data_IF_932913362755
#
_entry.id   IF_932913362755
#
_cell.length_a   1.000
_cell.length_b   1.000
_cell.length_c   1.000
_cell.angle_alpha   90.00
_cell.angle_beta   90.00
_cell.angle_gamma   90.00
#
_symmetry.space_group_name_H-M   'P 1'
#
loop_
_entity.id
_entity.type
_entity.pdbx_description
1 polymer ?
#
# COMPACT_ATOMS: atom_id res chain seq x y z
N UNK A 1 30.57 13.63 -18.85
CA UNK A 1 30.20 13.13 -18.22
C UNK A 1 30.26 13.64 -17.46
N UNK A 2 28.69 14.03 -16.37
CA UNK A 2 28.47 14.40 -15.38
C UNK A 2 28.26 12.98 -14.31
N UNK A 3 29.05 13.63 -13.13
CA UNK A 3 28.80 12.16 -11.84
C UNK A 3 27.48 12.03 -11.67
N UNK A 4 27.44 10.79 -11.69
CA UNK A 4 26.03 10.23 -11.38
C UNK A 4 25.65 9.63 -10.13
N UNK A 5 26.56 10.02 -9.10
CA UNK A 5 26.63 9.67 -7.50
C UNK A 5 26.63 10.24 -6.67
N UNK A 6 25.64 11.62 -6.84
CA UNK A 6 25.64 12.48 -5.94
C UNK A 6 24.28 12.59 -5.33
N UNK A 7 23.03 12.00 -6.23
CA UNK A 7 21.61 11.86 -5.92
C UNK A 7 21.21 10.98 -4.65
N UNK A 8 21.80 9.59 -4.11
CA UNK A 8 21.13 9.51 -2.86
C UNK A 8 21.52 10.37 -1.90
N UNK A 9 22.73 10.69 -1.52
CA UNK A 9 22.59 11.91 -0.50
C UNK A 9 21.80 13.01 -0.15
N UNK A 10 21.50 13.47 -1.15
CA UNK A 10 20.82 14.69 -1.00
C UNK A 10 18.99 14.82 -1.10
N UNK A 11 18.44 12.85 -1.85
CA UNK A 11 17.54 12.84 -1.85
C UNK A 11 17.12 12.03 0.08
N UNK A 12 18.12 11.47 0.59
CA UNK A 12 18.18 11.53 2.17
C UNK A 12 18.21 12.89 3.13
N UNK A 13 18.63 13.68 2.37
CA UNK A 13 18.80 15.38 3.60
C UNK A 13 17.18 15.30 2.92
N UNK A 14 16.84 15.79 1.85
CA UNK A 14 15.78 16.19 1.76
C UNK A 14 14.45 15.58 2.32
N UNK A 15 14.71 14.19 3.01
CA UNK A 15 13.08 13.09 2.93
C UNK A 15 13.39 13.46 4.71
N UNK A 16 14.92 13.78 5.21
CA UNK A 16 14.63 14.19 6.78
C UNK A 16 14.40 15.35 6.64
N UNK A 17 14.30 16.58 6.08
CA UNK A 17 13.88 17.83 6.28
C UNK A 17 12.58 17.79 6.04
N UNK A 18 11.70 17.41 5.16
CA UNK A 18 10.51 16.53 4.98
C UNK A 18 9.71 16.21 5.83
N UNK A 19 10.26 15.48 6.23
CA UNK A 19 9.92 14.94 7.60
C UNK A 19 10.05 15.04 8.99
N UNK A 20 10.91 16.17 9.19
CA UNK A 20 11.38 17.45 10.27
C UNK A 20 10.18 18.58 10.31
N UNK A 21 9.89 18.63 9.20
CA UNK A 21 8.70 19.76 9.08
C UNK A 21 7.86 19.63 8.96
N UNK A 22 7.24 17.95 8.90
CA UNK A 22 5.90 17.09 9.21
C UNK A 22 5.54 17.04 10.92
N UNK A 23 7.10 16.91 11.78
CA UNK A 23 7.11 16.94 13.10
C UNK A 23 6.24 18.35 13.71
N UNK A 24 6.98 19.45 12.86
CA UNK A 24 5.95 20.85 13.69
C UNK A 24 4.25 20.46 13.56
N UNK A 25 3.62 19.83 12.95
CA UNK A 25 2.28 20.17 12.34
C UNK A 25 1.24 19.55 13.20
N UNK A 26 0.52 19.92 13.98
CA UNK A 26 -0.75 19.43 14.42
C UNK A 26 -1.17 18.30 13.89
N UNK A 27 -1.09 17.09 13.82
CA UNK A 27 -1.82 16.32 13.39
C UNK A 27 -2.51 15.42 13.98
N UNK A 28 -4.11 15.39 13.43
CA UNK A 28 -4.92 14.88 14.95
C UNK A 28 -4.32 13.38 14.86
N UNK A 29 -3.23 12.53 14.43
CA UNK A 29 -3.15 11.16 13.86
C UNK A 29 -1.32 11.44 13.93
N UNK A 30 -0.89 12.35 14.96
CA UNK A 30 0.95 11.97 15.31
C UNK A 30 1.50 10.35 15.16
N UNK A 31 2.43 10.30 14.18
CA UNK A 31 3.04 8.92 14.60
C UNK A 31 4.06 8.59 15.41
N UNK A 32 4.27 9.72 16.46
CA UNK A 32 5.02 9.65 17.65
C UNK A 32 3.93 8.96 19.25
N UNK A 33 2.48 9.47 18.54
CA UNK A 33 1.40 9.18 19.55
C UNK A 33 0.75 7.95 19.23
N UNK A 34 1.21 6.77 17.83
CA UNK A 34 0.39 5.82 17.80
C UNK A 34 1.23 4.85 18.60
N UNK A 35 -0.39 3.97 18.79
CA UNK A 35 0.20 2.57 19.87
C UNK A 35 1.33 1.80 19.18
N UNK A 36 2.76 1.70 20.18
CA UNK A 36 3.86 1.23 20.17
C UNK A 36 3.05 -0.63 19.63
N UNK A 37 2.89 -0.90 18.47
CA UNK A 37 2.72 -1.93 17.90
C UNK A 37 4.09 -3.00 17.30
N UNK A 38 4.01 -4.52 17.30
CA UNK A 38 4.88 -5.10 17.08
C UNK A 38 4.87 -5.20 15.52
N UNK A 39 5.31 -4.79 14.43
CA UNK A 39 4.99 -4.97 12.94
C UNK A 39 6.16 -6.02 12.41
N UNK A 40 5.88 -7.11 11.51
CA UNK A 40 6.39 -7.51 10.46
C UNK A 40 6.19 -7.18 9.35
N UNK A 41 6.74 -7.88 8.22
CA UNK A 41 6.31 -7.33 6.70
C UNK A 41 6.28 -8.85 5.84
N UNK A 42 5.50 -8.92 5.25
CA UNK A 42 5.58 -10.37 4.29
C UNK A 42 5.83 -9.52 2.77
N UNK A 43 7.41 -10.18 2.22
CA UNK A 43 7.96 -9.38 0.73
C UNK A 43 8.84 -8.41 1.33
N UNK A 44 9.86 -8.37 0.26
CA UNK A 44 10.66 -7.36 0.50
C UNK A 44 10.65 -6.48 -0.37
N UNK A 45 9.82 -6.34 -1.42
CA UNK A 45 10.07 -5.59 -2.43
C UNK A 45 10.26 -3.79 -2.16
N UNK A 46 9.73 -2.77 -2.94
CA UNK A 46 10.20 -1.27 -3.22
C UNK A 46 9.42 -0.98 -1.90
N UNK A 47 7.72 -1.44 -2.10
CA UNK A 47 7.23 -0.46 -1.01
C UNK A 47 7.56 -0.89 0.58
N UNK A 48 8.05 -2.44 0.46
CA UNK A 48 9.10 -3.05 2.21
C UNK A 48 9.87 -2.05 2.14
N UNK A 49 10.59 -1.74 1.77
CA UNK A 49 11.50 -0.92 1.68
C UNK A 49 11.38 0.34 1.95
N UNK A 50 10.32 1.53 1.27
CA UNK A 50 10.18 2.59 1.63
C UNK A 50 9.23 1.96 3.61
N UNK A 51 8.17 1.31 3.60
CA UNK A 51 7.87 1.08 5.38
C UNK A 51 8.81 1.12 6.27
N UNK A 52 10.10 0.66 6.09
CA UNK A 52 11.06 -0.24 6.84
C UNK A 52 11.90 1.26 6.75
N UNK A 53 12.32 1.98 5.52
CA UNK A 53 13.25 3.88 6.33
C UNK A 53 12.43 4.64 6.43
N UNK A 54 10.59 4.36 6.36
CA UNK A 54 9.95 5.26 6.74
C UNK A 54 9.51 5.38 8.55
N UNK A 55 9.55 3.89 9.25
CA UNK A 55 9.88 3.50 10.23
C UNK A 55 11.13 3.77 10.95
N UNK A 56 12.13 3.72 9.96
CA UNK A 56 13.73 4.25 10.74
C UNK A 56 13.59 5.53 10.82
N UNK A 57 12.89 6.92 10.01
CA UNK A 57 13.13 7.89 9.95
C UNK A 57 11.89 8.65 11.26
N UNK A 58 11.47 7.93 11.65
CA UNK A 58 10.61 7.71 13.11
C UNK A 58 11.06 7.22 14.46
N UNK A 59 12.32 6.89 14.51
CA UNK A 59 13.07 5.99 15.28
C UNK A 59 12.05 4.44 15.57
N UNK A 60 11.39 4.20 14.85
CA UNK A 60 10.78 2.49 15.10
C UNK A 60 11.65 1.64 13.81
N UNK A 61 11.43 0.38 13.97
CA UNK A 61 11.69 -0.51 13.02
C UNK A 61 10.48 -1.85 12.85
N UNK A 62 10.99 -2.27 12.08
CA UNK A 62 10.22 -3.93 11.77
C UNK A 62 10.43 -4.81 13.14
N UNK A 63 10.41 -5.45 13.39
CA UNK A 63 10.19 -6.55 14.45
C UNK A 63 10.38 -7.87 14.02
N UNK A 64 9.83 -7.98 12.70
CA UNK A 64 10.24 -9.62 11.97
C UNK A 64 9.88 -9.38 10.38
N UNK A 65 10.42 -10.01 9.29
CA UNK A 65 10.14 -10.13 7.88
C UNK A 65 10.13 -11.67 7.37
N UNK A 66 9.34 -11.96 6.39
CA UNK A 66 9.20 -13.30 5.80
C UNK A 66 9.05 -13.01 4.28
N UNK A 67 9.59 -13.75 3.89
CA UNK A 67 9.51 -13.63 2.41
C UNK A 67 9.33 -15.01 1.65
N UNK A 68 9.46 -15.38 -0.26
CA UNK A 68 9.29 -16.45 -0.45
C UNK A 68 10.49 -16.80 -0.99
N UNK A 69 12.05 -15.89 -0.81
CA UNK A 69 13.05 -16.45 -1.14
C UNK A 69 13.49 -16.34 0.42
N UNK A 70 13.99 -16.91 0.89
CA UNK A 70 14.55 -16.34 2.44
C UNK A 70 15.83 -15.73 2.28
N UNK A 71 16.92 -15.59 1.08
CA UNK A 71 17.86 -14.80 0.86
C UNK A 71 17.59 -13.71 0.86
N UNK A 72 16.52 -13.09 0.00
CA UNK A 72 15.83 -11.81 0.04
C UNK A 72 15.63 -11.11 1.34
N UNK A 73 14.65 -12.19 2.28
CA UNK A 73 14.32 -11.85 3.81
C UNK A 73 15.91 -11.47 4.35
N UNK A 74 16.52 -12.27 4.52
CA UNK A 74 17.56 -11.89 5.12
C UNK A 74 18.77 -10.75 4.63
N UNK A 75 19.04 -10.02 3.58
CA UNK A 75 19.67 -9.04 3.21
C UNK A 75 18.21 -7.79 3.06
N UNK A 76 17.39 -8.15 3.18
CA UNK A 76 16.38 -7.09 3.80
C UNK A 76 16.58 -6.89 5.25
N UNK A 77 16.50 -7.99 6.47
CA UNK A 77 16.54 -7.85 7.55
C UNK A 77 17.91 -6.92 8.25
N UNK A 78 18.90 -7.75 7.41
CA UNK A 78 20.49 -6.60 7.52
C UNK A 78 20.45 -5.81 7.39
N UNK A 79 19.79 -5.61 6.39
CA UNK A 79 20.03 -3.90 5.97
C UNK A 79 19.06 -2.80 6.61
N UNK A 80 18.31 -3.32 7.40
CA UNK A 80 17.46 -2.78 8.44
C UNK A 80 17.33 -2.62 10.25
N UNK A 81 18.14 -3.67 10.18
CA UNK A 81 18.23 -4.41 11.63
C UNK A 81 17.28 -5.14 12.40
N UNK A 82 16.64 -5.95 11.34
CA UNK A 82 15.36 -6.56 11.93
C UNK A 82 16.00 -7.83 12.19
N UNK A 83 15.21 -8.04 13.85
CA UNK A 83 16.29 -9.23 14.27
C UNK A 83 15.51 -10.54 14.05
N UNK A 84 14.57 -10.89 13.48
CA UNK A 84 13.30 -12.05 13.19
C UNK A 84 13.38 -12.08 11.91
N UNK A 85 13.84 -13.13 10.98
CA UNK A 85 13.80 -13.67 9.44
C UNK A 85 13.02 -15.00 9.57
N UNK A 86 11.71 -15.16 9.56
CA UNK A 86 11.28 -16.50 9.58
C UNK A 86 11.29 -16.69 8.07
N UNK A 87 11.35 -18.24 7.90
CA UNK A 87 11.63 -19.22 7.26
C UNK A 87 10.27 -19.29 6.46
N UNK A 88 8.90 -19.38 6.91
CA UNK A 88 7.69 -19.51 6.14
C UNK A 88 6.77 -18.25 6.95
N UNK A 89 6.15 -18.09 6.30
CA UNK A 89 4.83 -16.86 6.50
C UNK A 89 4.44 -17.32 8.06
N UNK A 90 3.89 -19.17 7.72
CA UNK A 90 3.41 -19.21 8.83
C UNK A 90 4.15 -19.31 10.29
N UNK A 91 5.38 -19.22 10.22
CA UNK A 91 6.05 -19.04 11.31
C UNK A 91 6.19 -17.58 12.13
N UNK A 92 5.66 -16.95 11.06
CA UNK A 92 5.54 -15.84 11.33
C UNK A 92 4.02 -15.18 12.10
N UNK A 93 3.33 -15.96 11.41
CA UNK A 93 1.50 -16.16 12.14
C UNK A 93 1.27 -16.57 13.35
N UNK A 94 2.80 -17.31 13.45
CA UNK A 94 2.50 -18.47 15.01
C UNK A 94 3.12 -17.22 16.03
N UNK A 95 4.13 -16.34 15.66
CA UNK A 95 4.50 -15.53 16.71
C UNK A 95 3.51 -14.84 17.62
N UNK A 96 3.67 -14.72 18.99
CA UNK A 96 2.92 -13.89 19.58
C UNK A 96 3.26 -12.46 19.87
N UNK A 97 4.78 -11.80 19.86
CA UNK A 97 5.13 -11.04 19.82
C UNK A 97 4.92 -10.32 18.65
N UNK A 98 4.38 -10.33 17.43
CA UNK A 98 3.54 -9.96 16.09
C UNK A 98 2.36 -9.26 16.63
N UNK A 99 2.54 -8.03 16.26
CA UNK A 99 0.77 -7.62 16.52
C UNK A 99 0.49 -7.48 15.30
N UNK A 100 0.87 -6.83 14.77
CA UNK A 100 0.63 -6.39 13.03
C UNK A 100 1.33 -7.17 11.54
N UNK A 101 0.68 -7.47 10.79
CA UNK A 101 1.38 -7.68 9.73
C UNK A 101 1.39 -6.76 8.35
N UNK A 102 2.34 -6.41 7.67
CA UNK A 102 2.14 -5.62 6.08
C UNK A 102 2.56 -6.55 5.17
N UNK A 103 1.48 -6.19 4.43
CA UNK A 103 1.47 -7.50 3.18
C UNK A 103 1.86 -6.81 1.93
N UNK A 104 2.92 -7.36 1.59
CA UNK A 104 3.81 -6.14 0.53
C UNK A 104 3.99 -6.86 -0.89
N UNK A 105 3.13 -7.91 -1.06
CA UNK A 105 3.25 -9.19 -1.99
C UNK A 105 2.69 -8.83 -3.63
N UNK A 106 2.56 -9.41 -4.28
CA UNK A 106 1.86 -9.56 -5.98
C UNK A 106 0.51 -9.40 -5.25
N UNK A 107 -0.47 -8.47 -6.21
CA UNK A 107 -1.93 -8.29 -5.80
C UNK A 107 -2.63 -9.74 -5.73
N UNK A 108 -2.53 -10.91 -6.81
CA UNK A 108 -2.64 -12.34 -6.59
C UNK A 108 -2.32 -12.73 -5.39
N UNK A 109 -1.77 -12.62 -4.64
CA UNK A 109 -1.09 -13.51 -3.58
C UNK A 109 -2.15 -12.81 -2.41
N UNK A 110 -2.54 -11.74 -2.51
CA UNK A 110 -2.98 -10.89 -1.10
C UNK A 110 -4.13 -11.80 -0.41
N UNK A 111 -4.96 -12.02 -1.28
CA UNK A 111 -6.18 -12.47 -0.34
C UNK A 111 -5.39 -14.38 0.12
N UNK A 112 -4.54 -15.28 0.17
CA UNK A 112 -3.70 -16.32 0.29
C UNK A 112 -3.01 -15.54 1.84
N UNK A 113 -2.56 -15.06 1.48
CA UNK A 113 -1.97 -14.33 3.02
C UNK A 113 -2.57 -13.28 4.01
N UNK A 114 -4.01 -12.62 3.73
CA UNK A 114 -5.07 -12.32 4.34
C UNK A 114 -5.69 -13.22 5.11
N UNK A 115 -6.14 -14.13 4.74
CA UNK A 115 -7.06 -15.49 5.00
C UNK A 115 -5.63 -16.08 6.24
N UNK A 116 -4.88 -16.51 6.25
CA UNK A 116 -3.66 -16.91 7.43
C UNK A 116 -3.66 -15.66 8.80
N UNK A 117 -3.07 -14.86 8.17
CA UNK A 117 -2.86 -14.13 8.93
C UNK A 117 -3.55 -13.33 9.99
N UNK A 118 -5.50 -13.07 9.37
CA UNK A 118 -6.26 -12.71 10.09
C UNK A 118 -6.73 -13.85 10.99
N UNK A 119 -6.86 -15.15 10.67
CA UNK A 119 -7.01 -16.24 11.14
C UNK A 119 -6.37 -16.75 12.49
N UNK A 120 -5.21 -16.12 12.14
CA UNK A 120 -3.89 -15.94 13.35
C UNK A 120 -3.96 -15.26 14.23
N UNK A 121 -4.98 -13.78 14.28
CA UNK A 121 -5.59 -12.70 15.35
C UNK A 121 -4.48 -12.00 15.15
N UNK A 122 -3.98 -11.77 13.75
CA UNK A 122 -2.82 -10.51 13.45
C UNK A 122 -3.87 -9.48 12.75
N UNK A 123 -3.42 -8.23 13.46
CA UNK A 123 -3.91 -6.94 12.72
C UNK A 123 -3.39 -7.15 11.54
N UNK A 124 -3.63 -6.39 10.14
CA UNK A 124 -3.22 -6.52 8.88
C UNK A 124 -3.42 -5.01 7.82
N UNK A 125 -2.25 -4.68 7.54
CA UNK A 125 -2.09 -3.46 6.98
C UNK A 125 -1.65 -4.39 5.42
N UNK A 126 -2.75 -4.24 4.34
CA UNK A 126 -2.21 -4.90 2.98
C UNK A 126 -2.43 -3.59 1.89
N UNK A 127 -1.10 -4.04 1.03
CA UNK A 127 -1.12 -3.10 -0.20
C UNK A 127 -2.04 -3.38 -0.93
N UNK A 128 -2.51 -2.07 -1.65
CA UNK A 128 -3.39 -2.13 -2.67
C UNK A 128 -3.11 -2.52 -3.90
N UNK A 129 -3.69 -3.38 -4.95
CA UNK A 129 -4.95 -3.88 -4.22
C UNK A 129 -5.61 -4.44 -3.50
N UNK A 130 -6.13 -4.26 -2.85
CA UNK A 130 -6.03 -5.06 -1.00
C UNK A 130 -6.59 -6.56 -1.95
N UNK A 131 -7.58 -6.58 -2.81
CA UNK A 131 -8.45 -7.75 -2.99
C UNK A 131 -8.39 -8.03 -4.66
N UNK A 132 -8.54 -8.96 -5.16
CA UNK A 132 -9.33 -8.59 -7.00
C UNK A 132 -10.40 -8.72 -7.13
N UNK A 133 -10.86 -8.79 -6.24
CA UNK A 133 -12.79 -8.64 -6.10
C UNK A 133 -13.25 -8.75 -4.82
N UNK A 134 -14.63 -8.22 -4.77
CA UNK A 134 -15.65 -8.10 -4.11
C UNK A 134 -15.61 -9.30 -3.31
N UNK A 135 -15.57 -10.55 -3.24
CA UNK A 135 -16.12 -11.42 -2.72
C UNK A 135 -14.83 -12.15 -2.22
N UNK A 136 -13.64 -11.90 -2.49
CA UNK A 136 -12.17 -12.12 -1.55
C UNK A 136 -12.59 -10.99 -0.41
N UNK A 137 -12.37 -9.86 -0.44
CA UNK A 137 -12.51 -8.56 0.69
C UNK A 137 -13.69 -8.90 1.32
N UNK A 138 -14.54 -9.67 0.76
CA UNK A 138 -15.76 -9.74 1.93
C UNK A 138 -15.63 -10.65 2.82
N UNK A 139 -14.70 -12.07 2.27
CA UNK A 139 -14.41 -12.74 2.72
C UNK A 139 -13.25 -12.44 4.44
N UNK A 140 -12.38 -11.86 3.79
CA UNK A 140 -11.07 -11.17 4.43
C UNK A 140 -11.80 -10.15 5.41
N UNK A 141 -12.87 -9.45 5.57
CA UNK A 141 -13.71 -8.89 6.50
C UNK A 141 -14.02 -9.59 7.20
N UNK A 142 -14.80 -11.01 7.27
CA UNK A 142 -15.39 -11.56 7.77
C UNK A 142 -14.48 -11.99 8.90
N UNK A 143 -13.58 -13.08 8.12
CA UNK A 143 -12.22 -13.26 8.89
C UNK A 143 -11.60 -12.13 10.06
N UNK A 144 -11.81 -11.28 9.77
CA UNK A 144 -11.21 -10.13 10.56
C UNK A 144 -12.31 -9.62 11.54
N UNK A 145 -13.28 -9.76 11.77
CA UNK A 145 -14.81 -9.36 12.47
C UNK A 145 -14.85 -10.49 13.64
N UNK A 146 -14.34 -12.21 12.71
CA UNK A 146 -14.58 -13.28 13.82
C UNK A 146 -13.27 -12.84 14.69
N UNK A 147 -12.26 -12.96 14.05
CA UNK A 147 -11.18 -12.40 14.99
C UNK A 147 -10.77 -11.11 15.53
N UNK A 148 -11.61 -10.55 15.64
CA UNK A 148 -11.55 -8.84 16.21
C UNK A 148 -10.47 -8.44 15.60
N UNK A 149 -9.94 -8.38 14.74
CA UNK A 149 -8.37 -7.58 14.26
C UNK A 149 -8.82 -7.10 13.01
N UNK A 150 -7.98 -6.08 12.97
CA UNK A 150 -8.13 -4.85 11.95
C UNK A 150 -7.65 -5.45 10.74
N UNK A 151 -8.07 -5.16 9.53
CA UNK A 151 -7.92 -5.06 8.36
C UNK A 151 -8.01 -3.96 8.03
N UNK A 152 -6.80 -3.04 6.95
CA UNK A 152 -6.68 -2.18 6.66
C UNK A 152 -5.99 -2.35 5.32
N UNK A 153 -6.61 -1.40 4.05
CA UNK A 153 -5.74 -1.15 2.88
C UNK A 153 -5.14 -0.05 2.85
N UNK A 154 -4.09 -0.45 2.54
CA UNK A 154 -2.56 0.40 2.20
C UNK A 154 -2.83 1.44 1.25
N UNK A 155 -3.51 2.34 0.65
CA UNK A 155 -3.88 3.16 -0.15
C UNK A 155 -4.11 4.49 0.19
N UNK A 156 -2.58 4.76 -0.10
CA UNK A 156 -1.77 6.35 0.83
C UNK A 156 -2.75 7.25 0.56
N UNK A 157 -2.95 7.31 -0.49
CA UNK A 157 -3.69 9.04 -0.83
C UNK A 157 -4.86 9.40 0.04
N UNK A 158 -5.92 8.27 0.99
CA UNK A 158 -6.55 8.61 1.65
C UNK A 158 -6.05 8.98 3.41
N UNK A 159 -4.84 8.49 3.44
CA UNK A 159 -4.09 9.15 4.72
C UNK A 159 -2.93 10.48 4.40
N UNK A 160 -3.24 11.15 3.30
CA UNK A 160 -2.44 11.58 3.21
C UNK A 160 -2.39 13.22 3.57
N UNK A 161 -1.68 14.16 4.17
CA UNK A 161 -2.94 15.35 5.18
C UNK A 161 -3.22 16.50 4.05
N UNK A 162 -2.55 16.54 2.89
CA UNK A 162 -3.50 16.77 2.26
C UNK A 162 -5.14 17.02 1.61
N UNK A 163 -5.17 15.61 1.36
CA UNK A 163 -6.60 15.19 1.13
C UNK A 163 -7.59 15.16 2.04
N UNK A 164 -6.89 15.23 3.15
CA UNK A 164 -7.58 14.67 4.91
C UNK A 164 -7.85 16.27 4.96
N UNK A 165 -7.11 17.50 4.72
CA UNK A 165 -7.88 18.75 5.12
C UNK A 165 -8.70 19.06 3.52
N UNK A 166 -8.41 18.56 2.67
CA UNK A 166 -9.46 18.75 1.17
C UNK A 166 -10.71 18.58 1.84
N UNK A 167 -10.84 17.09 2.41
CA UNK A 167 -12.03 16.32 2.91
C UNK A 167 -12.56 17.42 4.34
N UNK A 168 -11.68 17.87 4.92
CA UNK A 168 -12.28 18.84 5.95
C UNK A 168 -13.29 20.07 5.38
N UNK A 169 -12.57 20.97 4.72
CA UNK A 169 -12.77 21.48 4.17
C UNK A 169 -14.51 21.36 3.06
N UNK A 170 -14.33 20.83 2.48
CA UNK A 170 -15.88 20.09 1.99
C UNK A 170 -16.51 19.97 2.72
N UNK A 171 -16.25 19.06 4.12
CA UNK A 171 -17.35 18.79 4.72
C UNK A 171 -17.71 20.14 5.32
N UNK A 172 -16.89 20.39 5.80
CA UNK A 172 -17.53 22.44 6.44
C UNK A 172 -18.08 23.31 5.21
N UNK A 173 -18.31 22.98 4.18
CA UNK A 173 -19.40 23.58 2.70
C UNK A 173 -18.43 24.14 2.69
N UNK A 174 -16.90 24.62 2.86
CA UNK A 174 -16.12 25.41 2.22
C UNK A 174 -16.34 25.59 0.09
N UNK A 175 -16.08 24.97 -0.35
CA UNK A 175 -16.12 24.42 -1.65
C UNK A 175 -17.65 24.49 -2.31
N UNK A 176 -18.73 24.29 -1.36
CA UNK A 176 -19.78 23.70 -2.06
C UNK A 176 -20.06 22.72 -2.42
N UNK A 177 -21.08 22.58 -3.60
CA UNK A 177 -21.34 21.00 -3.90
C UNK A 177 -20.40 20.62 -5.27
N UNK A 178 -19.61 19.85 -5.04
CA UNK A 178 -18.60 18.92 -6.37
C UNK A 178 -20.17 18.31 -7.14
N UNK A 179 -19.58 18.99 -8.36
CA UNK A 179 -20.29 18.50 -9.47
C UNK A 179 -19.75 17.36 -10.65
N UNK A 180 -18.55 17.85 -10.53
CA UNK A 180 -17.99 17.52 -11.58
C UNK A 180 -16.43 17.23 -10.79
N UNK A 181 -15.71 16.07 -10.83
CA UNK A 181 -14.38 15.34 -10.56
C UNK A 181 -13.65 14.95 -11.49
N UNK A 182 -12.68 15.14 -12.42
CA UNK A 182 -12.00 14.68 -13.48
C UNK A 182 -10.17 14.19 -12.74
N UNK A 183 -9.99 12.93 -12.85
CA UNK A 183 -9.12 12.38 -12.26
C UNK A 183 -7.97 11.86 -13.39
N UNK A 184 -6.46 12.07 -13.42
CA UNK A 184 -6.15 11.50 -14.26
C UNK A 184 -4.71 11.06 -13.87
N UNK A 185 -4.54 9.60 -14.01
CA UNK A 185 -2.98 8.89 -12.96
C UNK A 185 -2.33 8.21 -14.35
N UNK A 186 -0.84 8.37 -14.41
CA UNK A 186 0.00 7.59 -15.37
C UNK A 186 1.09 7.28 -14.78
N UNK A 187 1.65 6.36 -15.20
CA UNK A 187 2.93 6.27 -14.66
C UNK A 187 3.65 5.03 -15.86
N UNK A 188 4.93 5.70 -16.71
CA UNK A 188 5.63 5.22 -17.30
C UNK A 188 5.98 4.01 -17.28
N UNK A 189 5.91 2.56 -18.54
CA UNK A 189 6.29 1.54 -17.90
C UNK A 189 7.17 1.36 -19.44
N UNK A 190 8.22 0.17 -19.25
CA UNK A 190 9.22 -0.05 -20.47
C UNK A 190 7.74 -1.34 -20.75
N UNK A 191 7.82 -1.30 -22.31
CA UNK A 191 6.85 -2.33 -23.11
C UNK A 191 8.08 -3.27 -23.37
N UNK A 192 9.23 -3.37 -23.23
CA UNK A 192 10.39 -4.45 -23.49
C UNK A 192 10.54 -5.89 -22.95
N UNK A 193 9.25 -6.00 -21.48
CA UNK A 193 9.44 -7.38 -20.84
C UNK A 193 8.27 -7.40 -20.36
N UNK A 194 7.42 -7.91 -21.33
CA UNK A 194 6.09 -8.79 -21.27
C UNK A 194 5.71 -9.95 -19.66
N UNK A 195 6.80 -10.05 -19.18
CA UNK A 195 7.36 -10.90 -18.08
C UNK A 195 6.71 -10.27 -17.29
N UNK A 196 7.62 -8.89 -17.13
CA UNK A 196 7.56 -8.18 -15.62
C UNK A 196 5.55 -7.72 -15.16
N UNK A 197 6.20 -7.89 -13.84
CA UNK A 197 4.66 -7.79 -12.87
C UNK A 197 3.80 -7.30 -13.55
N UNK A 198 3.79 -6.14 -14.18
CA UNK A 198 2.67 -4.96 -14.65
C UNK A 198 2.16 -5.58 -15.70
N UNK A 199 2.72 -6.05 -16.86
CA UNK A 199 2.09 -6.96 -17.91
C UNK A 199 1.96 -8.14 -17.76
N UNK A 200 2.50 -8.99 -16.30
CA UNK A 200 1.64 -10.36 -16.48
C UNK A 200 0.87 -11.10 -15.65
N UNK A 201 -0.66 -11.15 -16.37
CA UNK A 201 -1.91 -11.47 -15.61
C UNK A 201 -2.07 -12.76 -14.73
N UNK A 202 -1.23 -13.29 -14.63
CA UNK A 202 -0.94 -14.24 -13.38
C UNK A 202 -0.49 -13.55 -12.40
N UNK A 203 0.14 -12.50 -12.54
CA UNK A 203 0.17 -11.51 -10.86
C UNK A 203 -1.08 -10.70 -10.96
N UNK A 204 -1.50 -10.95 -11.44
CA UNK A 204 -2.78 -9.82 -11.45
C UNK A 204 -1.97 -8.12 -11.87
N UNK A 205 -1.46 -8.38 -13.08
CA UNK A 205 -0.66 -6.76 -13.67
C UNK A 205 -2.10 -6.17 -14.30
N UNK A 206 -1.61 -5.01 -14.44
CA UNK A 206 -2.34 -3.95 -15.26
C UNK A 206 -3.17 -2.53 -14.94
N UNK A 207 -2.77 -1.37 -15.47
CA UNK A 207 -3.21 -0.49 -14.97
C UNK A 207 -4.24 -0.19 -14.01
N UNK A 208 -5.17 -0.66 -14.56
CA UNK A 208 -6.34 -0.42 -13.33
C UNK A 208 -6.24 -1.07 -12.05
N UNK A 209 -5.37 -2.00 -11.78
CA UNK A 209 -5.03 -2.89 -10.59
C UNK A 209 -3.93 -2.01 -9.79
N UNK A 210 -3.25 -1.65 -10.41
CA UNK A 210 -1.72 -1.14 -10.01
C UNK A 210 -1.84 0.74 -9.65
N UNK A 211 -2.55 1.41 -10.92
CA UNK A 211 -2.72 2.43 -11.01
C UNK A 211 -4.18 3.14 -10.41
N UNK A 212 -5.22 2.55 -11.61
CA UNK A 212 -6.38 3.15 -11.28
C UNK A 212 -6.90 2.95 -9.63
N UNK A 213 -6.62 2.27 -9.32
CA UNK A 213 -7.07 2.08 -7.78
C UNK A 213 -7.22 3.45 -6.94
N UNK A 214 -5.79 4.36 -7.52
CA UNK A 214 -5.30 5.52 -7.05
C UNK A 214 -6.92 6.85 -7.08
N UNK A 215 -6.95 7.06 -8.31
CA UNK A 215 -7.64 7.72 -9.31
C UNK A 215 -9.28 7.25 -8.55
N UNK A 216 -9.73 5.71 -8.60
CA UNK A 216 -11.15 5.84 -8.10
C UNK A 216 -10.40 5.93 -6.60
N UNK A 217 -9.92 6.14 -5.88
CA UNK A 217 -10.07 6.12 -4.23
C UNK A 217 -10.14 7.84 -3.99
N UNK A 218 -9.56 8.41 -4.78
CA UNK A 218 -9.68 10.13 -5.01
C UNK A 218 -11.18 10.53 -4.86
N UNK A 219 -11.32 9.88 -6.27
CA UNK A 219 -13.25 10.00 -6.57
C UNK A 219 -13.94 9.46 -5.40
N UNK A 220 -13.97 8.47 -4.74
CA UNK A 220 -14.81 8.29 -3.86
C UNK A 220 -14.38 8.89 -2.34
N UNK A 221 -13.62 9.63 -2.22
CA UNK A 221 -12.68 10.30 -0.92
C UNK A 221 -13.77 11.84 -1.28
N UNK A 222 -13.78 11.94 -2.65
CA UNK A 222 -14.52 13.56 -2.81
C UNK A 222 -16.22 13.61 -3.36
N UNK A 223 -16.54 12.35 -3.70
CA UNK A 223 -17.87 12.56 -4.60
C UNK A 223 -18.83 12.07 -3.66
N UNK A 224 -20.05 12.60 -3.11
CA UNK A 224 -21.06 12.23 -2.04
C UNK A 224 -21.95 11.13 -2.26
N UNK A 225 -21.68 10.85 -3.78
CA UNK A 225 -22.83 9.33 -3.54
C UNK A 225 -21.73 8.13 -4.50
N UNK A 226 -22.48 6.80 -4.73
CA UNK A 226 -22.04 5.84 -5.08
C UNK A 226 -22.51 6.23 -6.84
N UNK A 227 -21.47 6.16 -8.02
CA UNK A 227 -22.11 5.50 -9.01
C UNK A 227 -23.60 5.18 -9.48
N UNK A 228 -24.22 6.03 -10.19
CA UNK A 228 -25.37 5.38 -10.75
C UNK A 228 -25.12 4.13 -12.10
N UNK A 229 -24.34 4.51 -12.89
CA UNK A 229 -23.63 3.63 -13.94
C UNK A 229 -22.00 4.57 -14.02
N UNK A 230 -21.71 3.38 -14.72
CA UNK A 230 -20.06 3.14 -14.87
C UNK A 230 -19.73 2.72 -16.65
N UNK A 231 -19.02 3.26 -17.07
CA UNK A 231 -18.70 3.14 -19.02
C UNK A 231 -17.46 3.09 -18.58
N UNK A 232 -16.74 2.27 -19.48
CA UNK A 232 -15.32 2.15 -19.33
C UNK A 232 -14.79 1.59 -20.88
N UNK A 233 -13.54 2.07 -20.81
CA UNK A 233 -13.19 2.06 -22.17
C UNK A 233 -11.36 1.88 -21.99
N UNK A 234 -10.69 0.76 -22.60
CA UNK A 234 -9.60 0.60 -22.29
C UNK A 234 -8.56 -0.30 -23.65
N UNK A 235 -7.27 -0.15 -23.85
CA UNK A 235 -6.79 -1.00 -24.45
C UNK A 235 -5.75 -2.53 -23.51
N UNK A 236 -5.59 -3.04 -24.43
CA UNK A 236 -4.85 -4.61 -23.69
C UNK A 236 -3.72 -4.70 -24.24
N UNK A 237 -2.93 -5.17 -23.50
CA UNK A 237 -1.31 -5.81 -24.33
C UNK A 237 -1.66 -7.42 -24.86
N UNK A 238 -1.07 -7.77 -25.08
CA UNK A 238 -0.47 -9.19 -25.64
C UNK A 238 -0.50 -10.17 -24.77
N UNK A 239 -0.21 -9.97 -23.41
CA UNK A 239 -1.03 -10.27 -22.22
C UNK A 239 -2.66 -10.53 -21.81
N UNK A 240 -3.22 -10.00 -22.39
CA UNK A 240 -4.34 -9.72 -21.95
C UNK A 240 -4.84 -8.64 -20.49
N UNK A 241 -3.51 -7.78 -19.87
CA UNK A 241 -4.06 -6.82 -19.11
C UNK A 241 -4.03 -5.42 -19.90
N UNK A 242 -4.63 -4.80 -18.95
CA UNK A 242 -5.37 -3.31 -18.98
C UNK A 242 -3.63 -2.29 -18.89
N UNK A 243 -3.56 -1.77 -19.83
CA UNK A 243 -2.39 -0.83 -20.23
C UNK A 243 -2.43 0.32 -20.14
N UNK A 244 -4.59 0.77 -20.49
CA UNK A 244 -4.16 2.20 -20.61
C UNK A 244 -5.87 2.07 -20.44
N UNK A 245 -6.67 3.20 -19.69
CA UNK A 245 -8.13 3.32 -20.27
C UNK A 245 -8.77 4.54 -19.43
N UNK A 246 -10.19 4.27 -19.53
CA UNK A 246 -10.81 5.68 -18.88
C UNK A 246 -12.14 5.08 -18.16
N UNK A 247 -13.09 5.27 -17.50
CA UNK A 247 -14.02 5.37 -17.05
C UNK A 247 -14.39 6.74 -16.61
N UNK A 248 -16.19 6.53 -17.06
CA UNK A 248 -16.84 7.66 -16.76
C UNK A 248 -17.88 7.14 -15.95
N UNK A 249 -18.42 7.71 -14.61
CA UNK A 249 -19.41 7.34 -14.09
C UNK A 249 -20.25 8.83 -13.43
#
# INVERSE_FOLDING_TARGET
MADSKQAPLDAEAAAKAAFASVQNQPFPNDIFTAPELCWAVIGCGVIANQMAQSLALAGRKLAGVANRTLSKAQAFAEQYGIEKVYETAEDLYADPNIDAIYITTPHNTHITYLRAALAAGKHVLCEKAITLNTAELDEARAIAGEHNVVLMDATTVLHMPLYQELRRRMDAGEFGRMNLAQLNFGSYKEYGDLTNRFYNRNLAGGAMLDIGVYALSVMRLFMASQPAEVVSLGNTCETGVDVAGGIVC
#
